data_IF_347439942254
#
_entry.id   IF_347439942254
#
_cell.length_a   1.000
_cell.length_b   1.000
_cell.length_c   1.000
_cell.angle_alpha   90.00
_cell.angle_beta   90.00
_cell.angle_gamma   90.00
#
_symmetry.space_group_name_H-M   'P 1'
#
loop_
_entity.id
_entity.type
_entity.pdbx_description
1 polymer ?
#
# COMPACT_ATOMS: atom_id res chain seq x y z
N UNK A 1 33.43 22.17 -23.74
CA UNK A 1 33.72 21.40 -22.28
C UNK A 1 32.63 22.70 -21.44
N UNK A 2 31.65 22.07 -20.85
CA UNK A 2 30.62 22.83 -20.56
C UNK A 2 30.56 23.70 -19.16
N UNK A 3 29.74 24.98 -19.64
CA UNK A 3 29.71 25.84 -18.80
C UNK A 3 29.33 25.80 -16.86
N UNK A 4 28.64 24.20 -17.18
CA UNK A 4 28.40 23.47 -16.25
C UNK A 4 29.26 23.12 -15.29
N UNK A 5 30.30 22.80 -16.11
CA UNK A 5 31.52 21.97 -15.35
C UNK A 5 32.13 22.53 -14.97
N UNK A 6 32.72 23.93 -15.49
CA UNK A 6 33.43 24.99 -15.06
C UNK A 6 32.92 25.25 -13.74
N UNK A 7 31.51 25.46 -13.85
CA UNK A 7 30.85 26.04 -12.67
C UNK A 7 30.49 25.03 -11.11
N UNK A 8 30.50 24.16 -11.79
CA UNK A 8 30.86 22.72 -10.76
C UNK A 8 32.35 22.40 -9.86
N UNK A 9 33.07 22.59 -10.93
CA UNK A 9 34.47 22.20 -10.29
C UNK A 9 35.07 24.03 -9.59
N UNK A 10 34.50 25.06 -9.92
CA UNK A 10 34.47 26.18 -9.24
C UNK A 10 34.49 26.17 -7.63
N UNK A 11 32.64 25.78 -7.85
CA UNK A 11 31.71 25.74 -6.60
C UNK A 11 32.95 24.41 -5.56
N UNK A 12 33.29 23.62 -6.35
CA UNK A 12 33.90 22.62 -5.51
C UNK A 12 35.58 22.71 -5.11
N UNK A 13 35.79 23.58 -5.43
CA UNK A 13 37.51 24.40 -5.54
C UNK A 13 37.22 25.38 -4.29
N UNK A 14 36.02 26.16 -4.23
CA UNK A 14 36.00 27.53 -3.32
C UNK A 14 35.84 27.03 -1.81
N UNK A 15 35.40 25.91 -1.65
CA UNK A 15 35.15 25.33 -0.25
C UNK A 15 36.15 24.11 0.02
N UNK A 16 37.10 24.34 1.32
CA UNK A 16 37.93 22.88 1.34
C UNK A 16 36.90 22.41 2.33
N UNK A 17 36.46 21.75 1.69
CA UNK A 17 35.20 20.31 2.27
C UNK A 17 36.20 19.51 3.06
N UNK A 18 36.76 20.25 3.93
CA UNK A 18 37.16 19.21 5.78
C UNK A 18 36.50 18.40 5.46
N UNK A 19 36.40 16.75 5.35
CA UNK A 19 35.52 15.76 5.40
C UNK A 19 35.14 15.70 6.74
N UNK A 20 33.86 15.74 7.37
CA UNK A 20 33.63 16.00 8.41
C UNK A 20 33.96 14.36 9.03
N UNK A 21 35.05 14.81 10.75
CA UNK A 21 35.82 13.63 11.39
C UNK A 21 35.31 12.69 11.40
N UNK A 22 33.84 12.53 11.50
CA UNK A 22 32.88 11.41 11.89
C UNK A 22 32.16 10.85 10.44
N UNK A 23 32.68 11.11 9.97
CA UNK A 23 31.85 10.57 7.97
C UNK A 23 32.04 9.32 7.85
N UNK A 24 33.08 8.70 8.28
CA UNK A 24 33.56 7.07 8.70
C UNK A 24 32.70 6.34 9.44
N UNK A 25 32.83 6.96 10.73
CA UNK A 25 31.82 6.66 11.83
C UNK A 25 30.57 6.25 11.71
N UNK A 26 30.19 7.22 11.03
CA UNK A 26 28.59 7.36 10.58
C UNK A 26 28.44 6.37 9.70
N UNK A 27 29.40 6.06 8.88
CA UNK A 27 28.95 5.23 7.99
C UNK A 27 29.55 3.67 8.27
N UNK A 28 29.87 3.70 8.84
CA UNK A 28 30.45 2.09 9.43
C UNK A 28 29.00 1.86 10.43
N UNK A 29 28.83 2.86 11.42
CA UNK A 29 27.47 3.05 11.88
C UNK A 29 26.32 2.36 11.42
N UNK A 30 26.30 2.98 9.69
CA UNK A 30 24.81 2.81 9.24
C UNK A 30 25.24 1.09 8.51
N UNK A 31 26.19 0.99 8.43
CA UNK A 31 26.09 -0.25 7.74
C UNK A 31 26.29 -1.51 8.44
N UNK A 32 26.61 -1.28 9.88
CA UNK A 32 26.30 -2.30 11.13
C UNK A 32 24.49 -2.11 11.43
N UNK A 33 24.28 -1.21 11.28
CA UNK A 33 22.44 -1.04 11.81
C UNK A 33 21.87 -1.86 10.86
N UNK A 34 22.52 -1.35 9.64
CA UNK A 34 21.23 -2.03 8.22
C UNK A 34 21.71 -3.87 8.68
N UNK A 35 23.11 -4.26 8.84
CA UNK A 35 23.09 -5.89 8.55
C UNK A 35 21.88 -6.40 10.63
N UNK A 36 22.04 -5.53 10.92
CA UNK A 36 20.89 -5.87 12.28
C UNK A 36 19.82 -6.10 11.99
N UNK A 37 19.32 -5.02 10.84
CA UNK A 37 17.94 -5.07 10.63
C UNK A 37 17.69 -6.15 9.64
N UNK A 38 18.53 -6.37 8.55
CA UNK A 38 18.85 -7.45 7.85
C UNK A 38 18.68 -9.26 8.51
N UNK A 39 18.76 -9.28 9.41
CA UNK A 39 19.17 -10.46 9.98
C UNK A 39 17.91 -10.34 11.06
N UNK A 40 17.24 -9.41 11.70
CA UNK A 40 15.89 -9.29 12.32
C UNK A 40 14.90 -9.89 11.47
N UNK A 41 14.62 -9.41 10.15
CA UNK A 41 13.66 -9.54 8.85
C UNK A 41 14.29 -10.83 9.01
N UNK A 42 15.42 -11.29 8.59
CA UNK A 42 15.18 -12.99 8.19
C UNK A 42 14.90 -13.58 9.19
N UNK A 43 15.22 -13.25 10.66
CA UNK A 43 14.69 -13.96 11.93
C UNK A 43 12.95 -14.25 12.01
N UNK A 44 12.41 -13.12 11.86
CA UNK A 44 11.35 -12.58 11.87
C UNK A 44 10.33 -13.53 10.49
N UNK A 45 10.73 -13.47 9.35
CA UNK A 45 10.26 -14.22 8.25
C UNK A 45 10.75 -15.86 9.02
N UNK A 46 11.85 -16.62 9.40
CA UNK A 46 11.87 -17.70 9.61
C UNK A 46 10.84 -18.03 10.82
N UNK A 47 10.91 -17.44 11.66
CA UNK A 47 9.93 -17.53 12.79
C UNK A 47 8.62 -17.64 12.17
N UNK A 48 8.10 -16.51 10.91
CA UNK A 48 6.30 -16.70 10.45
C UNK A 48 6.47 -17.88 10.17
N UNK A 49 7.68 -18.21 8.84
CA UNK A 49 7.41 -19.79 8.07
C UNK A 49 7.30 -20.90 9.20
N UNK A 50 8.22 -20.85 10.25
CA UNK A 50 8.22 -22.10 11.20
C UNK A 50 6.66 -22.36 12.10
N UNK A 51 6.43 -21.19 12.48
CA UNK A 51 4.97 -20.71 13.07
C UNK A 51 3.98 -21.30 11.99
N UNK A 52 3.63 -21.03 10.76
CA UNK A 52 2.92 -21.90 9.79
C UNK A 52 3.12 -23.05 9.13
N UNK A 53 4.45 -23.54 9.21
CA UNK A 53 4.49 -25.16 9.44
C UNK A 53 4.46 -25.70 10.41
N UNK A 54 4.22 -25.11 11.42
CA UNK A 54 3.99 -25.88 12.83
C UNK A 54 2.44 -26.15 12.97
N UNK A 55 1.87 -25.20 12.66
CA UNK A 55 0.62 -24.95 12.94
C UNK A 55 -0.44 -25.70 11.09
N UNK A 56 0.52 -25.65 9.97
CA UNK A 56 0.09 -26.50 9.19
C UNK A 56 0.23 -27.96 9.42
N UNK A 57 1.48 -28.33 10.42
CA UNK A 57 1.36 -29.58 10.77
C UNK A 57 0.19 -30.01 11.64
N UNK A 58 0.16 -29.45 12.50
CA UNK A 58 -0.75 -29.71 13.64
C UNK A 58 -1.76 -30.22 13.33
N UNK A 59 -2.33 -28.92 12.11
CA UNK A 59 -3.91 -29.48 11.46
C UNK A 59 -3.98 -30.48 10.78
N UNK A 60 -2.47 -30.63 10.24
CA UNK A 60 -2.79 -32.14 9.40
C UNK A 60 -2.55 -33.45 10.27
N UNK A 61 -2.01 -33.50 11.01
CA UNK A 61 -1.43 -34.89 12.14
C UNK A 61 -2.88 -34.87 13.50
N UNK A 62 -3.48 -33.84 14.02
CA UNK A 62 -4.57 -34.19 14.97
C UNK A 62 -5.89 -33.87 14.44
N UNK A 63 -5.79 -33.56 13.14
CA UNK A 63 -7.54 -33.64 12.81
C UNK A 63 -7.74 -35.21 11.98
N UNK A 64 -8.63 -35.91 12.94
CA UNK A 64 -9.10 -36.94 12.07
C UNK A 64 -9.49 -37.08 10.91
N UNK A 65 -8.95 -38.51 10.11
CA UNK A 65 -9.59 -38.53 8.85
C UNK A 65 -10.70 -40.02 8.85
N UNK A 66 -11.48 -39.59 8.10
CA UNK A 66 -13.33 -40.40 8.02
C UNK A 66 -12.67 -40.74 6.47
N UNK A 67 -12.82 -42.12 6.25
CA UNK A 67 -13.07 -42.51 4.78
C UNK A 67 -11.66 -41.63 3.14
N UNK A 68 -10.57 -41.44 4.35
CA UNK A 68 -9.66 -40.70 3.75
C UNK A 68 -9.37 -39.37 3.62
N UNK A 69 -10.52 -38.26 3.85
CA UNK A 69 -10.47 -37.38 3.50
C UNK A 69 -10.49 -36.86 5.24
N UNK A 70 -9.99 -35.38 4.99
CA UNK A 70 -9.79 -34.83 6.47
C UNK A 70 -10.93 -34.41 7.03
N UNK A 71 -11.69 -35.36 8.12
CA UNK A 71 -13.18 -34.45 8.65
C UNK A 71 -12.51 -33.38 9.45
N UNK A 72 -12.13 -31.80 8.49
CA UNK A 72 -12.09 -30.64 8.90
C UNK A 72 -13.53 -29.95 9.31
N UNK A 73 -13.41 -29.12 10.46
CA UNK A 73 -14.63 -28.02 10.40
C UNK A 73 -14.02 -27.46 9.44
N UNK A 74 -15.16 -27.05 8.69
CA UNK A 74 -15.13 -25.95 7.33
C UNK A 74 -14.61 -24.76 7.94
N UNK A 75 -14.84 -23.98 9.11
CA UNK A 75 -14.48 -22.89 9.81
C UNK A 75 -12.92 -23.09 10.02
N UNK A 76 -12.20 -24.07 9.86
CA UNK A 76 -10.63 -24.35 10.33
C UNK A 76 -10.01 -23.49 8.90
N UNK A 77 -10.44 -24.05 7.95
CA UNK A 77 -10.14 -23.83 6.26
C UNK A 77 -10.30 -22.23 6.31
N UNK A 78 -11.62 -21.65 6.74
CA UNK A 78 -11.80 -20.80 6.68
C UNK A 78 -11.06 -19.23 7.11
N UNK A 79 -10.82 -19.77 8.51
CA UNK A 79 -10.32 -18.90 9.08
C UNK A 79 -8.66 -18.88 8.64
N UNK A 80 -7.95 -19.63 8.62
CA UNK A 80 -6.62 -19.84 7.57
C UNK A 80 -6.37 -19.15 6.95
N UNK A 81 -7.22 -19.10 6.02
CA UNK A 81 -7.43 -18.87 4.45
C UNK A 81 -7.91 -17.08 4.84
N UNK A 82 -8.82 -16.99 5.84
CA UNK A 82 -8.72 -15.30 6.04
C UNK A 82 -7.46 -14.68 6.84
N UNK A 83 -7.09 -15.71 7.33
CA UNK A 83 -5.61 -14.88 8.28
C UNK A 83 -4.69 -14.64 7.01
N UNK A 84 -4.83 -15.50 6.10
CA UNK A 84 -3.43 -15.86 4.72
C UNK A 84 -4.16 -14.23 4.23
N UNK A 85 -4.95 -13.98 4.11
CA UNK A 85 -5.49 -13.13 2.95
C UNK A 85 -5.43 -11.70 3.67
N UNK A 86 -5.45 -11.38 4.84
CA UNK A 86 -4.66 -10.31 5.98
C UNK A 86 -3.56 -10.17 5.99
N UNK A 87 -2.67 -11.24 6.07
CA UNK A 87 -1.48 -10.97 6.27
C UNK A 87 -0.62 -11.00 4.54
N UNK A 88 -1.64 -11.13 4.40
CA UNK A 88 -0.63 -10.76 2.46
C UNK A 88 -1.39 -9.16 2.07
N UNK A 89 -2.46 -8.83 2.46
CA UNK A 89 -2.50 -7.26 2.63
C UNK A 89 -1.83 -6.61 3.52
N UNK A 90 -1.83 -6.94 4.73
CA UNK A 90 -0.29 -6.05 5.29
C UNK A 90 1.30 -6.51 5.03
N UNK A 91 1.37 -7.04 4.31
CA UNK A 91 2.68 -7.53 3.57
C UNK A 91 2.41 -6.67 2.49
N UNK A 92 1.68 -6.65 1.68
CA UNK A 92 2.11 -5.93 0.31
C UNK A 92 1.70 -4.51 0.66
N UNK A 93 1.32 -3.83 1.29
CA UNK A 93 1.10 -2.33 1.71
C UNK A 93 2.59 -1.85 2.13
N UNK A 94 3.46 -2.22 2.33
CA UNK A 94 5.01 -1.13 2.47
C UNK A 94 5.54 -1.85 1.31
N UNK A 95 5.35 -2.92 0.67
CA UNK A 95 6.06 -2.76 -1.31
C UNK A 95 5.05 -1.91 -1.99
N UNK A 96 4.10 -1.49 -1.93
CA UNK A 96 3.21 -0.40 -3.00
C UNK A 96 3.44 0.86 -2.52
N UNK A 97 4.17 0.91 -1.21
CA UNK A 97 4.58 2.20 -0.65
C UNK A 97 5.97 2.68 -1.06
N UNK A 98 6.94 1.77 -1.40
CA UNK A 98 7.82 1.42 -1.89
C UNK A 98 7.97 2.04 -2.56
N UNK A 99 7.28 1.37 -4.29
CA UNK A 99 6.96 1.53 -5.75
C UNK A 99 6.32 3.72 -5.52
N UNK A 100 5.32 3.45 -5.27
CA UNK A 100 4.87 4.84 -5.12
C UNK A 100 5.83 5.92 -4.93
N UNK A 101 6.70 5.27 -3.78
CA UNK A 101 7.65 6.40 -3.64
C UNK A 101 8.50 7.25 -4.72
N UNK A 102 8.91 6.49 -5.34
CA UNK A 102 9.34 6.77 -7.00
C UNK A 102 8.87 7.06 -7.84
N UNK A 103 7.36 7.00 -7.86
CA UNK A 103 6.55 7.61 -8.54
C UNK A 103 5.92 8.95 -8.08
N UNK A 104 5.72 9.26 -6.73
CA UNK A 104 5.59 10.85 -6.02
C UNK A 104 6.63 11.43 -6.52
N UNK A 105 8.08 10.83 -6.27
CA UNK A 105 9.14 11.32 -6.07
C UNK A 105 8.70 12.45 -7.54
N UNK A 106 8.86 11.49 -8.89
CA UNK A 106 9.01 12.28 -10.12
C UNK A 106 7.51 13.11 -10.38
N UNK A 107 6.10 13.13 -9.68
CA UNK A 107 4.88 13.66 -10.50
C UNK A 107 5.27 14.56 -9.29
N UNK A 108 5.73 15.06 -7.99
CA UNK A 108 5.34 15.94 -7.25
C UNK A 108 6.94 16.51 -6.76
N UNK A 109 8.05 16.45 -7.63
CA UNK A 109 9.37 17.53 -7.62
C UNK A 109 9.48 18.28 -6.98
N UNK A 110 8.32 19.08 -7.36
CA UNK A 110 8.18 20.30 -7.28
C UNK A 110 7.98 20.80 -5.57
N UNK A 111 7.00 19.91 -4.87
CA UNK A 111 6.43 20.11 -3.50
C UNK A 111 6.75 18.37 -2.70
N UNK A 112 7.44 18.14 -2.00
CA UNK A 112 7.72 16.50 -1.43
C UNK A 112 6.70 16.31 -0.51
N UNK A 113 6.44 17.14 0.12
CA UNK A 113 4.99 16.87 1.15
C UNK A 113 3.90 16.44 0.32
N UNK A 114 3.43 17.36 -0.35
CA UNK A 114 2.43 16.51 -1.20
C UNK A 114 2.55 15.37 -1.53
N UNK A 115 3.94 14.58 -2.01
CA UNK A 115 4.02 13.06 -2.52
C UNK A 115 3.68 12.43 -1.27
N UNK A 116 4.44 12.98 -0.29
CA UNK A 116 4.17 11.92 0.78
C UNK A 116 2.60 11.72 1.33
N UNK A 117 2.08 12.48 1.17
CA UNK A 117 0.54 12.43 1.59
C UNK A 117 -0.16 12.07 0.88
N UNK A 118 0.24 12.09 -0.77
CA UNK A 118 -0.23 10.71 -1.52
C UNK A 118 -0.16 9.56 -1.69
N UNK A 119 0.81 9.20 -0.98
CA UNK A 119 1.20 7.72 -0.57
C UNK A 119 0.33 7.62 0.42
N UNK A 120 0.06 8.02 1.68
CA UNK A 120 -0.22 7.81 2.62
C UNK A 120 -1.70 7.77 1.94
N UNK A 121 -2.36 8.56 1.80
CA UNK A 121 -3.77 8.56 0.79
C UNK A 121 -3.96 7.42 0.20
N UNK A 122 -3.19 6.80 -0.67
CA UNK A 122 -3.45 5.67 -1.49
C UNK A 122 -3.38 4.32 -0.69
N UNK A 123 -2.62 4.46 0.49
CA UNK A 123 -2.47 3.22 1.31
C UNK A 123 -3.84 2.84 1.70
N UNK A 124 -4.58 3.86 2.31
CA UNK A 124 -6.01 4.22 2.59
C UNK A 124 -6.98 3.30 1.48
N UNK A 125 -6.62 3.54 0.63
CA UNK A 125 -7.34 3.00 -0.39
C UNK A 125 -7.21 1.73 -0.70
N UNK A 126 -6.04 0.97 -0.61
CA UNK A 126 -5.40 0.15 -1.01
C UNK A 126 -5.81 -1.18 0.27
N UNK A 127 -6.42 -0.42 1.53
CA UNK A 127 -6.81 -1.41 2.26
C UNK A 127 -8.35 -1.59 2.14
N UNK A 128 -8.92 -0.38 1.95
CA UNK A 128 -10.66 -0.35 2.08
C UNK A 128 -10.81 -1.83 0.73
N UNK A 129 -10.48 -1.89 -0.13
CA UNK A 129 -10.52 -2.48 -1.42
C UNK A 129 -10.23 -3.79 -1.08
N UNK A 130 -9.27 -3.85 -0.35
CA UNK A 130 -8.68 -5.53 0.40
C UNK A 130 -9.13 -6.04 1.05
N UNK A 131 -9.71 -5.13 2.15
CA UNK A 131 -10.65 -5.52 3.37
C UNK A 131 -12.37 -5.79 2.72
N UNK A 132 -12.80 -4.63 1.45
CA UNK A 132 -13.95 -5.41 0.73
C UNK A 132 -13.72 -6.74 0.19
N UNK A 133 -12.57 -7.37 -0.35
CA UNK A 133 -12.76 -8.24 -0.82
C UNK A 133 -12.58 -9.39 -0.05
N UNK A 134 -11.98 -9.30 1.08
CA UNK A 134 -12.02 -10.59 2.41
C UNK A 134 -13.22 -10.40 2.74
N UNK A 135 -14.07 -9.62 2.73
CA UNK A 135 -15.67 -9.68 3.34
C UNK A 135 -16.61 -10.35 2.50
N UNK A 136 -16.61 -9.69 0.95
CA UNK A 136 -16.89 -10.71 -0.05
C UNK A 136 -16.91 -11.73 0.11
N UNK A 137 -15.68 -12.60 0.39
CA UNK A 137 -14.56 -14.26 0.27
C UNK A 137 -15.69 -14.60 1.45
N UNK A 138 -15.62 -14.22 2.53
CA UNK A 138 -16.36 -14.63 3.29
C UNK A 138 -17.68 -15.52 3.53
N UNK A 139 -17.08 -16.73 4.05
CA UNK A 139 -18.36 -17.74 3.95
C UNK A 139 -19.13 -17.94 5.46
N UNK A 140 -20.22 -18.12 5.76
CA UNK A 140 -20.99 -18.20 7.00
C UNK A 140 -21.79 -19.52 6.74
N UNK A 141 -21.43 -20.80 7.24
CA UNK A 141 -22.24 -21.60 7.35
C UNK A 141 -23.52 -21.86 9.33
N UNK A 142 -24.25 -22.53 8.66
CA UNK A 142 -25.47 -22.97 10.24
C UNK A 142 -24.82 -24.10 10.28
N UNK A 143 -24.47 -23.61 12.40
CA UNK A 143 -23.72 -25.20 12.63
C UNK A 143 -25.18 -25.63 12.62
N UNK A 144 -24.83 -27.28 13.31
CA UNK A 144 -26.70 -27.99 13.49
C UNK A 144 -27.42 -27.18 14.75
N UNK A 145 -26.70 -26.73 15.61
CA UNK A 145 -27.40 -26.34 16.74
C UNK A 145 -27.54 -24.94 16.58
N UNK A 146 -27.42 -24.04 14.97
CA UNK A 146 -28.24 -23.14 15.13
C UNK A 146 -29.95 -23.30 14.05
N UNK A 147 -30.05 -24.60 14.32
CA UNK A 147 -31.31 -24.81 13.20
C UNK A 147 -32.65 -25.42 14.39
N UNK A 148 -32.18 -25.72 15.64
CA UNK A 148 -33.01 -25.75 17.02
C UNK A 148 -33.85 -24.95 17.69
N UNK A 149 -33.22 -23.90 17.70
CA UNK A 149 -34.13 -22.48 18.37
C UNK A 149 -34.75 -21.60 17.49
N UNK A 150 -36.28 -21.77 17.29
CA UNK A 150 -37.13 -21.25 17.81
C UNK A 150 -37.12 -20.34 18.88
N UNK A 151 -37.59 -18.99 18.69
CA UNK A 151 -38.36 -18.03 17.46
C UNK A 151 -37.92 -17.23 16.98
N UNK A 152 -37.14 -16.81 15.38
CA UNK A 152 -36.63 -15.46 15.15
C UNK A 152 -36.00 -14.55 15.92
N UNK A 153 -35.42 -14.62 17.15
CA UNK A 153 -34.95 -13.31 17.47
C UNK A 153 -33.42 -13.63 17.29
N UNK A 154 -32.79 -14.83 16.65
CA UNK A 154 -31.90 -15.67 16.51
C UNK A 154 -31.05 -14.77 15.03
N UNK A 155 -29.79 -14.36 15.21
CA UNK A 155 -29.04 -13.81 13.97
C UNK A 155 -28.82 -15.10 13.11
N UNK A 156 -29.33 -14.91 11.55
CA UNK A 156 -29.06 -16.05 10.84
C UNK A 156 -28.12 -16.20 9.98
N UNK A 157 -27.35 -17.33 9.32
CA UNK A 157 -26.18 -17.37 8.84
C UNK A 157 -26.25 -16.69 7.34
N UNK A 158 -27.46 -16.48 6.75
CA UNK A 158 -28.05 -15.54 5.98
C UNK A 158 -27.91 -14.16 6.54
N UNK A 159 -28.56 -13.68 7.47
CA UNK A 159 -28.40 -12.44 7.88
C UNK A 159 -26.65 -11.91 8.20
N UNK A 160 -25.95 -12.41 8.40
CA UNK A 160 -24.57 -12.02 8.57
C UNK A 160 -23.91 -12.33 7.50
N UNK A 161 -24.34 -12.93 6.61
CA UNK A 161 -23.85 -13.07 4.90
C UNK A 161 -24.17 -11.81 4.66
N UNK A 162 -25.32 -11.29 4.86
CA UNK A 162 -26.14 -10.38 3.83
C UNK A 162 -25.43 -8.85 4.76
N UNK A 163 -24.94 -8.85 5.66
CA UNK A 163 -24.39 -7.72 6.44
C UNK A 163 -23.05 -7.54 5.79
N UNK A 164 -22.18 -8.85 5.80
CA UNK A 164 -20.90 -8.67 5.30
C UNK A 164 -20.90 -8.47 3.90
N UNK A 165 -21.56 -8.91 3.37
CA UNK A 165 -21.20 -8.22 2.05
C UNK A 165 -22.28 -6.45 1.93
N UNK A 166 -22.73 -6.36 2.69
CA UNK A 166 -23.13 -4.74 2.80
C UNK A 166 -22.08 -4.32 3.00
N UNK A 167 -21.45 -4.13 4.11
CA UNK A 167 -19.83 -3.67 4.74
C UNK A 167 -19.08 -3.78 3.76
N UNK A 168 -18.81 -4.70 2.72
CA UNK A 168 -17.46 -4.86 1.84
C UNK A 168 -18.29 -4.29 0.80
N UNK A 169 -19.66 -4.02 0.13
CA UNK A 169 -19.76 -3.10 -0.42
C UNK A 169 -19.69 -1.82 -0.96
N UNK A 170 -20.16 -1.20 0.86
CA UNK A 170 -19.27 0.19 1.50
C UNK A 170 -17.82 0.83 1.51
N UNK A 171 -17.36 0.02 1.48
CA UNK A 171 -15.47 -0.21 1.99
C UNK A 171 -15.12 0.06 0.34
N UNK A 172 -15.68 -0.84 -0.66
CA UNK A 172 -15.17 -1.05 -2.12
C UNK A 172 -16.13 0.15 -2.54
N UNK A 173 -17.29 0.87 -1.92
CA UNK A 173 -17.26 2.17 -2.70
C UNK A 173 -16.21 3.30 -2.51
N UNK A 174 -15.99 3.66 -1.46
CA UNK A 174 -15.18 4.49 -0.23
C UNK A 174 -14.31 4.39 -0.97
N UNK A 175 -13.31 2.65 -1.43
CA UNK A 175 -11.98 2.79 -1.75
C UNK A 175 -11.80 3.22 -3.73
N UNK A 176 -12.98 2.74 -4.39
CA UNK A 176 -12.59 3.18 -5.59
C UNK A 176 -13.26 4.78 -5.68
N UNK A 177 -13.96 5.58 -4.58
CA UNK A 177 -14.47 6.90 -5.05
C UNK A 177 -12.97 7.62 -5.27
N UNK A 178 -12.72 6.85 -3.18
CA UNK A 178 -11.55 7.78 -3.04
C UNK A 178 -10.36 7.67 -3.76
N UNK A 179 -9.99 6.64 -4.77
CA UNK A 179 -9.12 6.24 -5.67
C UNK A 179 -9.06 6.96 -6.98
N UNK A 180 -10.31 7.10 -7.12
CA UNK A 180 -10.93 8.12 -8.53
C UNK A 180 -10.37 9.49 -7.74
N UNK A 181 -10.79 10.37 -6.64
CA UNK A 181 -10.31 11.67 -6.52
C UNK A 181 -8.97 11.95 -6.57
N UNK A 182 -8.44 10.77 -5.68
CA UNK A 182 -7.19 11.04 -5.43
C UNK A 182 -5.90 10.90 -7.08
N UNK A 183 -6.45 10.28 -8.03
CA UNK A 183 -6.23 10.34 -9.91
C UNK A 183 -6.72 11.54 -9.78
N UNK A 184 -8.13 11.85 -10.60
CA UNK A 184 -8.80 12.86 -11.13
C UNK A 184 -8.24 14.23 -10.81
N UNK A 185 -7.68 14.76 -9.36
CA UNK A 185 -7.60 15.86 -8.52
C UNK A 185 -6.01 16.61 -9.39
N UNK A 186 -5.40 15.71 -9.69
CA UNK A 186 -4.14 16.18 -10.29
C UNK A 186 -4.25 16.42 -11.72
N UNK A 187 -4.92 15.34 -12.29
CA UNK A 187 -4.70 15.36 -13.92
C UNK A 187 -5.79 16.77 -14.12
N UNK A 188 -6.97 17.24 -13.37
CA UNK A 188 -7.62 18.61 -13.59
C UNK A 188 -6.84 19.82 -12.94
N UNK A 189 -6.08 19.43 -12.16
CA UNK A 189 -5.32 20.98 -11.90
C UNK A 189 -4.13 20.97 -13.19
N UNK A 190 -3.64 19.90 -14.23
CA UNK A 190 -2.66 20.13 -14.78
C UNK A 190 -3.36 20.39 -15.90
N UNK A 191 -4.53 19.94 -16.55
CA UNK A 191 -5.59 20.51 -17.09
C UNK A 191 -5.66 22.20 -17.63
N UNK A 192 -6.20 22.54 -16.33
CA UNK A 192 -6.12 23.76 -16.08
C UNK A 192 -5.34 25.19 -16.03
N UNK A 193 -3.83 24.72 -15.25
CA UNK A 193 -2.70 25.19 -15.71
C UNK A 193 -2.18 25.07 -17.63
N UNK A 194 -2.25 24.05 -18.11
CA UNK A 194 -1.64 24.23 -19.33
C UNK A 194 -2.72 25.19 -20.43
N UNK A 195 -4.53 25.28 -19.72
CA UNK A 195 -5.15 25.81 -20.50
C UNK A 195 -4.84 27.64 -20.50
N UNK A 196 -4.49 27.87 -19.09
CA UNK A 196 -3.60 29.23 -18.62
C UNK A 196 -3.01 29.96 -19.35
N UNK A 197 -1.84 28.78 -19.99
CA UNK A 197 -0.57 28.72 -20.31
C UNK A 197 -0.77 29.99 -21.81
N UNK A 198 -1.92 29.29 -22.39
CA UNK A 198 -2.31 29.56 -24.24
C UNK A 198 -2.43 30.63 -23.84
N UNK A 199 -3.46 31.54 -23.04
CA UNK A 199 -3.65 33.24 -23.49
C UNK A 199 -2.76 34.06 -23.07
N UNK A 200 -1.66 34.00 -22.59
CA UNK A 200 -0.15 34.29 -21.94
C UNK A 200 0.52 34.35 -23.58
N UNK A 201 0.75 33.40 -23.65
CA UNK A 201 1.66 33.31 -24.90
C UNK A 201 1.54 33.95 -26.04
N UNK A 202 -0.13 33.68 -25.83
CA UNK A 202 -0.62 34.41 -27.22
C UNK A 202 -0.56 35.94 -27.19
N UNK A 203 -0.78 37.12 -25.99
CA UNK A 203 -1.09 37.62 -25.53
C UNK A 203 0.74 38.31 -25.94
N UNK A 204 1.70 37.83 -25.40
CA UNK A 204 3.00 37.80 -25.47
C UNK A 204 3.57 38.25 -27.01
N UNK A 205 2.76 37.02 -28.29
CA UNK A 205 3.26 36.91 -28.95
C UNK A 205 2.69 38.38 -29.60
N UNK A 206 1.41 38.66 -29.43
CA UNK A 206 0.72 40.26 -30.02
C UNK A 206 1.88 41.17 -29.59
N UNK A 207 2.29 41.40 -28.60
CA UNK A 207 2.86 42.40 -28.01
C UNK A 207 4.40 42.92 -28.97
N UNK A 208 5.10 41.63 -29.06
CA UNK A 208 6.19 41.54 -29.90
C UNK A 208 6.42 41.89 -31.52
N UNK A 209 4.99 41.72 -31.72
CA UNK A 209 4.81 42.39 -33.64
C UNK A 209 4.73 43.72 -33.43
N UNK A 210 4.00 44.60 -32.47
CA UNK A 210 3.83 45.09 -31.97
C UNK A 210 4.98 46.27 -31.84
N UNK A 211 5.74 45.91 -30.93
CA UNK A 211 6.87 46.72 -30.92
C UNK A 211 8.24 46.65 -31.84
N UNK A 212 7.65 45.54 -32.74
CA UNK A 212 8.89 45.78 -34.26
C UNK A 212 8.17 46.44 -35.45
N UNK A 213 7.35 46.89 -35.64
CA UNK A 213 6.45 47.77 -36.38
C UNK A 213 6.53 49.77 -36.19
#
# INVERSE_FOLDING_TARGET
MSNLEDRLTRALSDYPVEPAPDLFDRVVESIAADRLRRRSVLRWLLAAVLVVAVAATAVLTLTPRVNGTLAMPWWILEVATNLVLVGMAVWLGPFIKRFGRAYAADVFHDNPLTGKSYIVLTDIVYYLIFAAYILFTVKVAPTSTWAVVQPVTDVTAGQVTYELIRLGGILLIIGILHGLNIVLMPVLGRLFSLNRRLPERVAGALDEDRLRR
#
